data_IF_594900122811
#
_entry.id   IF_594900122811
#
_cell.length_a   1.000
_cell.length_b   1.000
_cell.length_c   1.000
_cell.angle_alpha   90.00
_cell.angle_beta   90.00
_cell.angle_gamma   90.00
#
_symmetry.space_group_name_H-M   'P 1'
#
loop_
_entity.id
_entity.type
_entity.pdbx_description
1 polymer ?
#
# COMPACT_ATOMS: atom_id res chain seq x y z
N UNK A 1 11.88 -2.80 5.53
CA UNK A 1 10.99 -2.95 6.97
C UNK A 1 10.61 -4.21 7.47
N UNK A 2 10.80 -4.04 8.65
CA UNK A 2 10.12 -5.25 9.03
C UNK A 2 8.72 -5.60 8.44
N UNK A 3 8.32 -6.98 8.14
CA UNK A 3 6.79 -7.24 7.48
C UNK A 3 5.78 -6.68 8.91
N UNK A 4 5.80 -6.88 9.76
CA UNK A 4 4.78 -6.46 10.84
C UNK A 4 5.18 -4.48 10.90
N UNK A 5 5.82 -4.35 11.01
CA UNK A 5 6.00 -2.72 11.00
C UNK A 5 5.24 -2.19 9.77
N UNK A 6 5.78 -2.43 8.23
CA UNK A 6 4.79 -2.35 6.89
C UNK A 6 3.43 -2.58 6.88
N UNK A 7 3.42 -3.62 7.21
CA UNK A 7 1.73 -4.09 7.82
C UNK A 7 0.52 -2.80 8.57
N UNK A 8 0.99 -2.49 9.62
CA UNK A 8 0.96 -1.86 10.84
C UNK A 8 1.05 -0.50 10.00
N UNK A 9 2.16 -0.16 9.04
CA UNK A 9 1.75 1.43 8.74
C UNK A 9 1.07 1.65 7.52
N UNK A 10 0.66 0.82 6.51
CA UNK A 10 -0.39 0.25 5.58
C UNK A 10 -1.55 0.44 6.31
N UNK A 11 -2.27 0.46 7.56
CA UNK A 11 -3.32 0.06 7.58
C UNK A 11 -3.10 1.38 8.44
N UNK A 12 -2.88 2.07 8.79
CA UNK A 12 -3.08 3.02 9.75
C UNK A 12 -3.00 4.40 8.08
N UNK A 13 -2.56 4.15 7.22
CA UNK A 13 -2.59 5.07 5.76
C UNK A 13 -4.32 4.60 5.47
N UNK A 14 -4.58 3.44 5.23
CA UNK A 14 -5.51 2.93 4.90
C UNK A 14 -6.76 3.24 5.86
N UNK A 15 -6.59 3.20 7.46
CA UNK A 15 -7.98 3.86 8.34
C UNK A 15 -7.98 5.59 7.86
N UNK A 16 -6.64 6.29 7.61
CA UNK A 16 -6.63 7.64 7.44
C UNK A 16 -7.36 8.08 6.17
N UNK A 17 -7.18 7.35 5.10
CA UNK A 17 -8.27 8.02 3.97
C UNK A 17 -9.65 6.97 3.71
N UNK A 18 -9.98 5.97 4.30
CA UNK A 18 -11.58 5.94 5.15
C UNK A 18 -12.00 6.74 5.98
N UNK A 19 -11.40 7.63 6.51
CA UNK A 19 -12.08 8.87 7.05
C UNK A 19 -12.70 10.17 5.81
N UNK A 20 -11.90 10.34 4.75
CA UNK A 20 -11.57 11.13 3.80
C UNK A 20 -12.99 11.07 2.98
N UNK A 21 -13.43 11.94 2.40
CA UNK A 21 -14.54 12.00 1.32
C UNK A 21 -14.16 11.80 -0.01
N UNK A 22 -14.59 11.13 -0.59
CA UNK A 22 -14.45 11.02 -2.11
C UNK A 22 -14.67 9.75 -2.16
N UNK A 23 -14.55 9.04 -3.74
CA UNK A 23 -15.14 7.79 -4.20
C UNK A 23 -13.93 6.59 -4.24
N UNK A 24 -12.83 7.04 -4.47
CA UNK A 24 -11.79 6.00 -4.40
C UNK A 24 -10.85 5.67 -2.92
N UNK A 25 -10.52 5.24 -2.60
CA UNK A 25 -9.84 4.74 -1.31
C UNK A 25 -8.62 4.42 -1.89
N UNK A 26 -8.69 3.37 -2.47
CA UNK A 26 -7.53 2.34 -2.44
C UNK A 26 -6.77 2.56 -3.64
N UNK A 27 -7.63 3.85 -4.53
CA UNK A 27 -6.46 5.06 -5.61
C UNK A 27 -5.45 5.79 -4.91
N UNK A 28 -6.14 7.04 -3.63
CA UNK A 28 -5.38 7.62 -2.89
C UNK A 28 -4.54 6.64 -1.87
N UNK A 29 -4.91 5.60 -1.22
CA UNK A 29 -3.57 4.84 -0.52
C UNK A 29 -2.30 4.68 -1.69
N UNK A 30 -2.94 4.00 -2.70
CA UNK A 30 -1.45 4.13 -4.06
C UNK A 30 -0.77 4.72 -4.09
N UNK A 31 -1.58 5.71 -4.18
CA UNK A 31 -0.79 7.06 -5.01
C UNK A 31 0.24 7.79 -3.61
N UNK A 32 -0.37 7.77 -2.06
CA UNK A 32 0.09 7.81 -1.12
C UNK A 32 1.64 7.04 -0.76
N UNK A 33 1.08 5.77 -1.28
CA UNK A 33 2.53 4.99 -0.78
C UNK A 33 3.48 5.27 -1.87
N UNK A 34 2.71 5.07 -3.48
CA UNK A 34 4.04 5.87 -4.80
C UNK A 34 4.49 6.51 -4.27
N UNK A 35 4.44 8.28 -3.91
CA UNK A 35 4.97 8.88 -3.79
C UNK A 35 5.85 9.27 -2.15
N UNK A 36 5.45 8.51 -0.85
CA UNK A 36 6.37 8.58 0.36
C UNK A 36 6.44 7.69 0.63
N UNK A 37 6.78 6.18 0.17
CA UNK A 37 7.34 4.92 0.17
C UNK A 37 8.65 4.47 -0.55
N UNK A 38 9.56 4.48 -0.18
CA UNK A 38 10.57 3.77 -1.30
C UNK A 38 10.70 2.85 -1.74
N UNK A 39 10.85 2.91 -2.88
CA UNK A 39 11.14 1.30 -4.01
C UNK A 39 10.82 0.16 -3.07
N UNK A 40 12.54 -0.10 -2.78
CA UNK A 40 12.07 -1.00 -1.72
C UNK A 40 11.20 -1.87 -0.96
N UNK A 41 10.29 -0.48 -0.41
CA UNK A 41 9.26 -0.65 0.68
C UNK A 41 7.74 -1.40 0.11
N UNK A 42 7.75 -0.50 -1.86
CA UNK A 42 6.72 -1.07 -2.41
C UNK A 42 6.83 -2.73 -2.46
N UNK A 43 8.09 -2.66 -3.31
CA UNK A 43 8.54 -4.26 -3.76
C UNK A 43 7.94 -5.46 -1.95
N UNK A 44 8.17 -4.58 -1.27
CA UNK A 44 8.26 -5.65 -0.39
C UNK A 44 6.94 -5.99 0.36
N UNK A 45 5.62 -4.71 -0.37
CA UNK A 45 4.48 -4.66 0.18
C UNK A 45 3.76 -5.60 -0.96
N UNK A 46 4.31 -5.26 -2.89
CA UNK A 46 3.61 -6.60 -3.30
C UNK A 46 3.92 -8.15 -2.67
N UNK A 47 4.87 -8.20 -2.60
CA UNK A 47 5.16 -9.65 -2.02
C UNK A 47 4.89 -9.80 -0.60
N UNK A 48 4.36 -9.05 -0.24
CA UNK A 48 3.31 -9.40 1.04
C UNK A 48 1.79 -9.83 0.65
N UNK A 49 1.45 -9.03 -0.35
CA UNK A 49 -0.11 -9.22 -0.99
C UNK A 49 -0.05 -10.27 -1.99
N UNK A 50 1.56 -10.53 -2.72
CA UNK A 50 1.32 -12.13 -3.54
C UNK A 50 1.41 -13.25 -2.40
N UNK A 51 1.87 -13.05 -1.26
CA UNK A 51 2.08 -13.92 -0.34
C UNK A 51 0.50 -14.35 0.40
N UNK A 52 -0.34 -13.46 0.18
CA UNK A 52 -1.81 -13.64 0.57
C UNK A 52 -2.36 -12.59 1.50
N UNK A 53 -1.38 -11.49 1.93
CA UNK A 53 -1.65 -10.09 2.09
C UNK A 53 -1.82 -10.30 3.76
N UNK A 54 -1.50 -11.27 4.63
CA UNK A 54 -1.71 -11.64 5.66
C UNK A 54 -1.74 -9.97 7.00
N UNK A 55 -2.64 -10.17 7.33
CA UNK A 55 -3.00 -8.98 8.43
C UNK A 55 -3.32 -7.29 7.90
N UNK A 56 -3.24 -7.36 6.23
CA UNK A 56 -3.28 -6.00 5.41
C UNK A 56 -4.92 -5.32 5.61
N UNK A 57 -5.23 -4.26 5.70
CA UNK A 57 -6.46 -3.76 5.51
C UNK A 57 -6.51 -4.37 4.06
N UNK A 58 -8.04 -4.64 3.54
CA UNK A 58 -8.30 -5.32 2.34
C UNK A 58 -8.63 -4.01 1.20
N UNK A 59 -8.17 -2.49 1.70
CA UNK A 59 -8.16 -1.17 0.59
C UNK A 59 -6.64 -1.06 0.28
N UNK A 60 -5.53 -1.60 1.31
CA UNK A 60 -4.27 -2.21 0.86
C UNK A 60 -3.97 -2.56 -0.36
N UNK A 61 -4.88 -3.91 0.18
CA UNK A 61 -4.69 -5.35 -1.14
C UNK A 61 -5.12 -4.99 -2.23
N UNK A 62 -6.21 -4.00 -2.31
CA UNK A 62 -7.24 -3.29 -3.38
C UNK A 62 -6.06 -2.10 -3.95
N UNK A 63 -5.38 -1.50 -3.16
CA UNK A 63 -4.76 -0.28 -3.68
C UNK A 63 -3.46 -1.64 -4.30
N UNK A 64 -2.88 -2.20 -4.12
CA UNK A 64 -1.69 -3.04 -4.75
C UNK A 64 -1.07 -3.30 -5.94
N UNK A 65 -2.72 -3.28 -6.56
CA UNK A 65 -2.46 -3.24 -8.52
C UNK A 65 -1.98 -1.71 -8.99
N UNK A 66 -2.11 -0.67 -7.79
CA UNK A 66 -2.31 0.51 -8.68
C UNK A 66 -0.93 1.18 -8.19
N UNK A 67 0.19 0.39 -7.28
CA UNK A 67 1.29 1.50 -6.43
C UNK A 67 2.47 1.36 -7.64
N UNK A 68 2.58 1.82 -8.04
CA UNK A 68 4.13 2.40 -8.61
C UNK A 68 4.77 0.90 -8.72
N UNK A 69 5.58 0.12 -9.76
CA UNK A 69 6.20 -0.71 -9.51
C UNK A 69 7.34 0.13 -9.44
N UNK A 70 9.21 -0.77 -9.26
CA UNK A 70 9.77 -0.12 -9.03
C UNK A 70 10.73 -0.20 -10.47
N UNK A 71 9.92 -0.92 -11.75
CA UNK A 71 10.37 -1.11 -13.10
C UNK A 71 10.18 -0.49 -13.80
N UNK A 72 9.04 -0.01 -13.34
CA UNK A 72 8.61 1.28 -14.04
C UNK A 72 9.34 3.11 -13.82
N UNK A 73 10.30 3.02 -12.80
CA UNK A 73 10.95 4.31 -12.54
C UNK A 73 12.53 4.41 -13.00
N UNK A 74 12.84 3.30 -14.33
CA UNK A 74 14.19 3.22 -14.85
C UNK A 74 14.34 4.34 -15.90
#
# INVERSE_FOLDING_TARGET
MSPEKMVRMANQIAIFFKTQPGDDAAEKIAQHLSDFWEPRMRDQLHAHVDAGGAGLDPLVIAADARIRTTTAEG
#
